data_IF_555423753813
#
_entry.id   IF_555423753813
#
_cell.length_a   1.000
_cell.length_b   1.000
_cell.length_c   1.000
_cell.angle_alpha   90.00
_cell.angle_beta   90.00
_cell.angle_gamma   90.00
#
_symmetry.space_group_name_H-M   'P 1'
#
loop_
_entity.id
_entity.type
_entity.pdbx_description
1 polymer ?
#
# COMPACT_ATOMS: atom_id res chain seq x y z
N UNK A 1 4.02 19.58 -23.10
CA UNK A 1 3.52 19.74 -21.84
C UNK A 1 4.96 19.21 -21.23
N UNK A 2 5.09 19.72 -20.60
CA UNK A 2 6.42 19.71 -19.88
C UNK A 2 6.18 18.47 -18.88
N UNK A 3 6.91 17.39 -19.11
CA UNK A 3 6.82 16.01 -18.02
C UNK A 3 7.02 16.29 -17.10
N UNK A 4 7.58 17.13 -15.88
CA UNK A 4 7.79 17.24 -14.59
C UNK A 4 6.35 17.67 -14.16
N UNK A 5 5.80 18.65 -14.80
CA UNK A 5 4.53 19.49 -14.94
C UNK A 5 3.48 18.11 -14.73
N UNK A 6 3.47 17.30 -15.56
CA UNK A 6 2.83 16.01 -16.05
C UNK A 6 2.72 15.02 -14.84
N UNK A 7 3.64 14.91 -14.08
CA UNK A 7 4.40 14.00 -13.13
C UNK A 7 3.55 15.03 -11.73
N UNK A 8 3.90 15.96 -11.36
CA UNK A 8 3.56 16.54 -10.55
C UNK A 8 1.82 16.58 -10.74
N UNK A 9 1.30 16.91 -11.61
CA UNK A 9 -0.49 16.59 -11.52
C UNK A 9 -0.58 15.40 -11.60
N UNK A 10 0.02 14.10 -11.86
CA UNK A 10 -0.08 13.10 -11.71
C UNK A 10 -0.26 12.61 -10.05
N UNK A 11 0.52 13.01 -9.16
CA UNK A 11 1.20 12.71 -8.16
C UNK A 11 -0.23 13.34 -7.30
N UNK A 12 -0.24 14.79 -7.90
CA UNK A 12 -1.77 15.07 -7.11
C UNK A 12 -3.00 14.38 -7.33
N UNK A 13 -2.93 13.91 -8.14
CA UNK A 13 -4.70 13.27 -9.04
C UNK A 13 -4.66 11.98 -7.92
N UNK A 14 -3.27 11.11 -8.13
CA UNK A 14 -3.02 10.43 -6.68
C UNK A 14 -3.71 9.96 -5.17
N UNK A 15 -3.38 11.53 -5.43
CA UNK A 15 -3.15 11.32 -3.32
C UNK A 15 -4.19 12.45 -2.91
N UNK A 16 -4.64 13.13 -3.38
CA UNK A 16 -5.68 14.29 -3.08
C UNK A 16 -7.58 13.55 -3.19
N UNK A 17 -7.70 12.94 -4.05
CA UNK A 17 -8.98 12.50 -4.23
C UNK A 17 -9.23 10.93 -4.21
N UNK A 18 -10.46 10.47 -3.02
CA UNK A 18 -10.65 9.14 -2.83
C UNK A 18 -10.71 8.45 -4.16
N UNK A 19 -10.23 7.14 -3.96
CA UNK A 19 -10.02 6.14 -5.01
C UNK A 19 -9.97 4.53 -4.61
N UNK A 20 -10.32 3.85 -5.60
CA UNK A 20 -10.19 2.49 -5.37
C UNK A 20 -9.54 1.66 -7.01
N UNK A 21 -8.17 1.07 -6.48
CA UNK A 21 -7.69 0.05 -8.10
C UNK A 21 -8.76 -1.14 -8.16
N UNK A 22 -8.84 -1.57 -9.14
CA UNK A 22 -10.15 -2.51 -9.28
C UNK A 22 -9.12 -3.73 -9.36
N UNK A 23 -7.77 -3.85 -9.18
CA UNK A 23 -7.24 -4.98 -9.34
C UNK A 23 -6.81 -5.12 -7.87
N UNK A 24 -7.48 -4.82 -6.76
CA UNK A 24 -7.29 -5.03 -5.57
C UNK A 24 -8.78 -5.28 -4.58
N UNK A 25 -8.46 -6.15 -3.71
CA UNK A 25 -9.64 -6.33 -2.96
C UNK A 25 -9.76 -6.15 -1.46
N UNK A 26 -10.54 -5.97 -0.53
CA UNK A 26 -10.27 -5.44 0.69
C UNK A 26 -10.45 -6.49 1.63
N UNK A 27 -10.10 -7.73 1.36
CA UNK A 27 -9.55 -8.98 2.16
C UNK A 27 -8.42 -9.52 1.94
N UNK A 28 -8.03 -9.11 0.94
CA UNK A 28 -6.61 -9.86 0.44
C UNK A 28 -5.70 -8.94 1.80
N UNK A 29 -4.07 -9.38 1.69
CA UNK A 29 -3.16 -9.29 2.31
C UNK A 29 -1.71 -8.69 1.26
N UNK A 30 -1.31 -8.15 0.59
CA UNK A 30 -0.39 -8.14 -0.05
C UNK A 30 0.77 -7.57 0.95
N UNK A 31 1.49 -8.78 0.90
CA UNK A 31 2.70 -8.87 1.50
C UNK A 31 3.74 -9.28 0.23
N UNK A 32 5.23 -8.16 0.96
CA UNK A 32 6.45 -8.33 0.31
C UNK A 32 7.36 -8.55 1.29
N UNK A 33 8.35 -9.54 0.87
CA UNK A 33 9.80 -9.88 1.82
C UNK A 33 10.60 -8.54 1.28
N UNK A 34 11.22 -7.90 2.16
CA UNK A 34 12.11 -6.97 1.98
C UNK A 34 13.29 -7.78 2.10
N UNK A 35 14.56 -6.90 1.15
CA UNK A 35 15.74 -7.51 0.57
C UNK A 35 17.01 -7.38 1.82
N UNK A 36 16.79 -7.12 2.60
CA UNK A 36 17.78 -6.72 3.97
C UNK A 36 17.59 -8.18 5.00
N UNK A 37 17.14 -9.12 4.44
CA UNK A 37 17.37 -10.12 5.17
C UNK A 37 18.68 -11.33 5.00
N UNK A 38 18.34 -11.91 6.79
CA UNK A 38 19.41 -13.10 6.47
C UNK A 38 18.92 -14.54 5.68
N UNK A 39 18.48 -14.39 5.04
CA UNK A 39 18.47 -15.78 4.43
C UNK A 39 16.61 -16.44 5.01
N UNK A 40 16.82 -15.93 6.17
CA UNK A 40 14.96 -16.23 7.04
C UNK A 40 14.11 -16.01 6.19
N UNK A 41 12.75 -16.57 6.28
CA UNK A 41 11.71 -16.38 5.57
C UNK A 41 10.75 -16.37 7.68
N UNK A 42 9.58 -15.30 7.24
CA UNK A 42 8.93 -15.00 7.82
C UNK A 42 8.33 -13.77 7.98
N UNK A 43 7.48 -13.60 8.86
CA UNK A 43 6.24 -12.18 8.85
C UNK A 43 7.38 -10.89 9.57
N UNK A 44 8.53 -11.72 10.12
CA UNK A 44 9.57 -10.16 10.47
C UNK A 44 10.64 -10.27 9.54
N UNK A 45 10.24 -10.43 8.36
CA UNK A 45 10.91 -9.87 6.79
C UNK A 45 10.21 -9.44 6.16
N UNK A 46 9.04 -9.11 5.94
CA UNK A 46 7.68 -8.63 5.20
C UNK A 46 6.95 -7.70 5.61
N UNK A 47 6.71 -6.54 5.01
CA UNK A 47 5.72 -5.70 4.92
C UNK A 47 4.30 -5.97 4.24
N UNK A 48 3.76 -5.91 4.67
CA UNK A 48 1.77 -5.93 4.62
C UNK A 48 1.19 -4.76 4.22
N UNK A 49 0.51 -4.86 3.54
CA UNK A 49 -0.73 -3.93 3.33
C UNK A 49 -2.16 -4.51 3.40
N UNK A 50 -2.98 -3.97 3.80
CA UNK A 50 -4.72 -4.92 3.82
C UNK A 50 -5.26 -3.53 3.53
N UNK A 51 -6.54 -4.00 3.53
CA UNK A 51 -7.47 -2.52 3.55
C UNK A 51 -9.00 -3.43 4.05
N UNK A 52 -9.63 -2.79 5.24
CA UNK A 52 -10.94 -3.27 5.51
C UNK A 52 -12.46 -2.78 4.30
N UNK A 53 -13.16 -3.26 4.32
CA UNK A 53 -13.87 -3.11 3.34
C UNK A 53 -14.83 -1.42 3.63
N UNK A 54 -14.31 -0.67 4.45
CA UNK A 54 -15.08 0.58 4.90
C UNK A 54 -13.88 1.51 4.16
N UNK A 55 -12.59 0.70 3.86
CA UNK A 55 -11.48 1.51 3.07
C UNK A 55 -10.57 1.77 4.01
N UNK A 56 -10.11 1.40 5.40
CA UNK A 56 -9.22 2.11 6.36
C UNK A 56 -7.82 0.91 5.46
N UNK A 57 -7.06 1.52 5.65
CA UNK A 57 -5.97 0.88 5.48
C UNK A 57 -5.30 0.15 6.67
N UNK A 58 -4.13 -1.21 6.85
CA UNK A 58 -3.39 -0.92 7.56
C UNK A 58 -1.98 -1.22 7.27
N UNK A 59 -0.89 -0.72 7.82
CA UNK A 59 0.57 -1.36 7.37
C UNK A 59 1.29 -2.13 8.56
N UNK A 60 1.59 -3.53 8.05
CA UNK A 60 2.23 -3.67 8.91
C UNK A 60 4.04 -3.98 8.90
N UNK A 61 4.70 -3.79 10.00
CA UNK A 61 5.90 -3.70 9.23
C UNK A 61 6.23 -4.60 10.07
N UNK A 62 8.05 -5.04 9.77
CA UNK A 62 8.49 -6.46 10.29
C UNK A 62 8.57 -6.05 11.97
N UNK A 63 8.37 -6.96 12.46
CA UNK A 63 8.43 -6.88 14.05
C UNK A 63 7.78 -5.59 14.86
N UNK A 64 6.46 -5.11 14.31
CA UNK A 64 6.12 -3.83 14.71
C UNK A 64 4.68 -4.19 14.94
N UNK A 65 4.06 -3.12 15.64
CA UNK A 65 2.04 -3.53 15.90
C UNK A 65 1.99 -3.11 14.40
N UNK A 66 0.30 -3.31 14.07
CA UNK A 66 -0.11 -2.89 12.56
C UNK A 66 -0.87 -1.52 12.89
N UNK A 67 -0.24 -0.45 12.15
CA UNK A 67 -0.72 0.55 11.90
C UNK A 67 -2.01 0.95 11.21
N UNK A 68 -2.79 1.58 11.76
CA UNK A 68 -3.98 2.11 10.89
C UNK A 68 -4.23 3.64 10.19
N UNK A 69 -4.59 3.25 8.85
CA UNK A 69 -4.72 4.84 8.29
C UNK A 69 -5.83 5.07 7.79
N UNK A 70 -7.08 6.02 8.29
CA UNK A 70 -8.53 6.15 7.86
C UNK A 70 -8.70 7.49 7.18
N UNK A 71 -9.33 7.42 6.33
CA UNK A 71 -10.15 8.32 5.76
C UNK A 71 -10.88 9.28 6.56
N UNK A 72 -11.65 10.49 5.99
CA UNK A 72 -12.61 11.61 6.45
C UNK A 72 -13.48 10.29 7.04
N UNK A 73 -14.02 9.56 6.59
CA UNK A 73 -15.13 8.75 7.15
C UNK A 73 -14.36 7.75 7.60
N UNK A 74 -14.77 8.01 9.22
CA UNK A 74 -14.40 7.51 10.39
C UNK A 74 -13.06 8.33 11.40
N UNK A 75 -13.31 9.37 10.65
CA UNK A 75 -12.51 10.63 12.00
C UNK A 75 -11.02 10.52 11.55
N UNK A 76 -10.40 9.90 10.22
CA UNK A 76 -9.47 10.02 9.66
C UNK A 76 -8.81 10.96 9.26
N UNK A 77 -7.40 11.49 8.77
CA UNK A 77 -7.34 12.17 8.30
C UNK A 77 -5.81 12.57 7.55
N UNK A 78 -5.53 11.20 6.89
CA UNK A 78 -4.97 10.53 6.47
C UNK A 78 -5.19 9.98 4.92
N UNK A 79 -5.46 10.88 4.36
CA UNK A 79 -6.20 10.21 2.86
C UNK A 79 -5.02 9.96 1.79
N UNK A 80 -4.03 10.88 1.64
CA UNK A 80 -2.94 11.35 1.29
C UNK A 80 -1.91 9.54 1.48
N UNK A 81 -1.86 9.40 2.93
CA UNK A 81 -1.45 7.82 3.27
C UNK A 81 -1.54 6.84 2.80
N UNK A 82 -3.32 6.70 3.33
CA UNK A 82 -4.22 5.57 2.84
C UNK A 82 -3.88 5.63 1.29
N UNK A 83 -3.79 6.63 0.48
CA UNK A 83 -3.69 6.35 -1.23
C UNK A 83 -2.65 6.22 -1.45
N UNK A 84 -1.16 6.31 -0.60
CA UNK A 84 -0.02 5.95 -1.06
C UNK A 84 0.50 4.47 -0.35
N UNK A 85 -0.89 3.71 0.50
CA UNK A 85 -0.77 1.92 0.59
C UNK A 85 -1.44 1.73 -0.60
N UNK A 86 -2.69 2.38 -1.13
CA UNK A 86 -2.98 1.51 -2.46
C UNK A 86 -2.36 1.34 -2.89
N UNK A 87 -1.25 2.90 -3.97
CA UNK A 87 0.12 2.11 -4.56
C UNK A 87 1.03 1.35 -4.27
N UNK A 88 1.43 0.78 -2.67
CA UNK A 88 2.00 0.55 -2.44
C UNK A 88 1.70 -1.23 -2.55
N UNK A 89 0.51 -1.49 -2.29
CA UNK A 89 -0.18 -2.90 -2.86
C UNK A 89 -0.07 -3.23 -4.33
N UNK A 90 -0.77 -2.29 -4.88
CA UNK A 90 -0.60 -2.59 -6.48
C UNK A 90 0.94 -2.87 -7.09
N UNK A 91 1.61 -1.98 -6.02
CA UNK A 91 3.22 -2.72 -6.69
C UNK A 91 3.68 -3.71 -5.97
N UNK A 92 3.62 -4.56 -4.96
CA UNK A 92 3.42 -5.76 -4.31
C UNK A 92 2.84 -6.60 -4.79
N UNK A 93 1.68 -6.88 -5.63
CA UNK A 93 1.19 -7.10 -6.48
C UNK A 93 1.42 -7.51 -7.65
N UNK A 94 2.11 -6.25 -8.80
CA UNK A 94 3.35 -7.00 -9.49
C UNK A 94 4.38 -7.28 -9.44
N UNK A 95 4.75 -6.93 -8.16
CA UNK A 95 6.43 -7.46 -7.97
C UNK A 95 5.98 -9.27 -7.70
N UNK A 96 4.92 -9.64 -7.48
CA UNK A 96 4.17 -11.13 -6.75
C UNK A 96 4.01 -11.57 -8.04
N UNK A 97 3.63 -10.75 -9.12
CA UNK A 97 3.29 -11.59 -10.18
C UNK A 97 4.31 -11.56 -11.58
N UNK A 98 5.49 -10.58 -11.63
CA UNK A 98 7.00 -10.98 -12.01
C UNK A 98 7.48 -11.78 -11.56
N UNK A 99 7.76 -10.87 -10.40
CA UNK A 99 8.98 -12.01 -9.41
C UNK A 99 8.41 -12.95 -8.22
N UNK A 100 7.89 -13.69 -8.59
CA UNK A 100 7.02 -14.39 -7.42
C UNK A 100 8.35 -14.38 -6.23
N UNK A 101 7.65 -14.74 -5.01
CA UNK A 101 8.36 -15.19 -3.54
C UNK A 101 8.85 -16.60 -3.43
N UNK A 102 9.95 -16.68 -3.19
CA UNK A 102 10.20 -18.41 -3.17
C UNK A 102 10.25 -18.69 -1.76
#
# INVERSE_FOLDING_TARGET
MDTQAAFVQAVNTVLEDPYWLPTLNTTDVYVRRQDDTDGKVGPEQEISVTFSPDGDAWLMLPGSESLRFRTDAGGGKSLRTRNALLLLAEAIRRDNEEHPQQ
#
